data_IF_853961270594
#
_entry.id   IF_853961270594
#
_cell.length_a   1.000
_cell.length_b   1.000
_cell.length_c   1.000
_cell.angle_alpha   90.00
_cell.angle_beta   90.00
_cell.angle_gamma   90.00
#
_symmetry.space_group_name_H-M   'P 1'
#
loop_
_entity.id
_entity.type
_entity.pdbx_description
1 polymer ?
#
# COMPACT_ATOMS: atom_id res chain seq x y z
N UNK A 1 27.07 -15.90 11.09
CA UNK A 1 26.37 -15.64 10.10
C UNK A 1 24.55 -16.25 9.43
N UNK A 2 23.94 -15.16 9.72
CA UNK A 2 22.69 -15.18 9.40
C UNK A 2 22.45 -13.64 9.13
N UNK A 3 22.80 -12.94 7.54
CA UNK A 3 22.35 -11.79 7.12
C UNK A 3 20.78 -12.05 6.67
N UNK A 4 20.29 -11.21 7.38
CA UNK A 4 18.73 -11.62 7.00
C UNK A 4 18.28 -10.78 5.79
N UNK A 5 17.90 -11.35 5.06
CA UNK A 5 17.28 -11.41 3.37
C UNK A 5 16.73 -9.46 3.36
N UNK A 6 17.27 -8.91 4.12
CA UNK A 6 17.00 -7.43 3.35
C UNK A 6 16.42 -7.44 2.36
N UNK A 7 14.34 -7.43 2.63
CA UNK A 7 13.78 -7.00 1.35
C UNK A 7 14.27 -5.85 0.69
N UNK A 8 14.30 -5.77 -0.12
CA UNK A 8 15.03 -4.48 -1.16
C UNK A 8 13.66 -3.27 -1.29
N UNK A 9 12.80 -4.10 -1.00
CA UNK A 9 11.51 -3.26 -1.08
C UNK A 9 10.79 -2.55 0.88
N UNK A 10 10.83 -1.88 0.30
CA UNK A 10 10.11 -0.46 1.52
C UNK A 10 8.92 -0.16 1.64
N UNK A 11 7.93 0.12 2.42
CA UNK A 11 7.09 1.65 2.22
C UNK A 11 7.27 2.63 2.74
N UNK A 12 7.16 3.77 2.15
CA UNK A 12 6.53 5.24 2.83
C UNK A 12 5.28 5.47 2.83
N UNK A 13 4.53 6.09 3.97
CA UNK A 13 3.71 6.69 4.59
C UNK A 13 3.55 7.52 4.31
N UNK A 14 2.44 8.34 3.24
CA UNK A 14 2.62 10.24 3.35
C UNK A 14 0.71 10.12 3.48
N UNK A 15 0.33 11.40 4.66
CA UNK A 15 -0.71 11.91 4.20
C UNK A 15 -0.67 13.11 3.15
N UNK A 16 -1.76 12.62 2.34
CA UNK A 16 -1.90 13.37 1.10
C UNK A 16 -2.19 15.16 1.88
N UNK A 17 -1.36 15.87 1.61
CA UNK A 17 -1.66 17.14 2.38
C UNK A 17 -2.85 18.02 2.60
N UNK A 18 -3.86 17.48 2.41
CA UNK A 18 -5.14 17.74 2.58
C UNK A 18 -6.11 17.17 4.12
N UNK A 19 -5.58 17.36 5.30
CA UNK A 19 -5.64 17.34 5.92
C UNK A 19 -7.71 17.25 5.99
N UNK A 20 -8.17 18.29 5.62
CA UNK A 20 -9.70 18.52 5.68
C UNK A 20 -10.32 17.37 4.95
N UNK A 21 -9.92 16.95 3.92
CA UNK A 21 -10.84 15.84 3.09
C UNK A 21 -10.31 14.69 3.94
N UNK A 22 -9.47 14.25 4.29
CA UNK A 22 -9.61 12.71 5.13
C UNK A 22 -10.38 12.84 6.33
N UNK A 23 -10.51 14.14 6.48
CA UNK A 23 -11.40 14.02 7.93
C UNK A 23 -13.01 13.68 7.83
N UNK A 24 -13.35 14.10 6.92
CA UNK A 24 -14.83 13.61 6.46
C UNK A 24 -15.12 12.17 6.43
N UNK A 25 -14.48 11.40 5.54
CA UNK A 25 -14.59 10.60 4.44
C UNK A 25 -13.49 9.49 5.70
N UNK A 26 -13.51 9.34 6.79
CA UNK A 26 -12.92 8.43 8.01
C UNK A 26 -13.83 8.62 8.57
N UNK A 27 -14.85 9.21 9.02
CA UNK A 27 -15.42 9.21 10.36
C UNK A 27 -16.92 8.39 9.82
N UNK A 28 -17.65 8.11 8.59
CA UNK A 28 -19.07 7.87 8.64
C UNK A 28 -19.46 6.19 7.99
N UNK A 29 -18.21 5.79 6.94
CA UNK A 29 -18.86 4.47 6.04
C UNK A 29 -18.33 3.54 5.41
N UNK A 30 -16.75 3.46 5.99
CA UNK A 30 -16.12 2.48 5.34
C UNK A 30 -15.08 1.41 6.19
N UNK A 31 -16.37 0.32 6.60
CA UNK A 31 -16.00 -0.61 7.26
C UNK A 31 -14.94 -1.52 6.25
N UNK A 32 -14.85 -2.08 5.42
CA UNK A 32 -13.80 -2.57 4.33
C UNK A 32 -13.20 -1.47 3.77
N UNK A 33 -12.14 -2.15 3.18
CA UNK A 33 -10.67 -1.18 2.63
C UNK A 33 -11.14 -0.95 1.62
N UNK A 34 -10.95 0.20 0.99
CA UNK A 34 -11.21 0.35 -0.55
C UNK A 34 -9.77 1.30 -0.82
N UNK A 35 -9.11 1.23 -2.15
CA UNK A 35 -8.37 1.81 -3.10
C UNK A 35 -9.03 2.65 -3.67
N UNK A 36 -9.04 3.94 -3.45
CA UNK A 36 -9.35 5.56 -3.66
C UNK A 36 -9.45 5.58 -5.40
N UNK A 37 -7.71 5.11 -5.79
CA UNK A 37 -7.23 5.51 -6.78
C UNK A 37 -6.47 4.50 -7.79
N UNK A 38 -6.67 3.82 -9.20
CA UNK A 38 -5.76 2.90 -9.64
C UNK A 38 -4.14 3.86 -9.26
N UNK A 39 -3.43 2.18 -9.11
CA UNK A 39 -2.30 2.09 -9.07
C UNK A 39 -1.67 3.12 -10.04
N UNK A 40 -0.48 3.96 -9.24
CA UNK A 40 0.09 4.86 -10.49
C UNK A 40 1.63 4.74 -10.52
N UNK A 41 2.72 4.10 -11.58
CA UNK A 41 3.88 3.61 -11.18
C UNK A 41 4.04 5.21 -11.50
N UNK A 42 5.12 5.61 -10.80
CA UNK A 42 6.06 7.02 -11.12
C UNK A 42 7.61 6.31 -11.53
N UNK A 43 8.02 6.64 -12.83
CA UNK A 43 9.20 6.38 -13.70
C UNK A 43 10.71 6.87 -12.57
N UNK A 44 10.12 7.98 -12.63
CA UNK A 44 11.13 9.08 -11.38
C UNK A 44 11.52 8.69 -10.50
N UNK A 45 10.79 8.11 -10.04
CA UNK A 45 10.58 7.38 -8.40
C UNK A 45 11.22 5.73 -8.31
N UNK A 46 11.03 5.57 -8.91
CA UNK A 46 10.99 3.71 -8.94
C UNK A 46 9.87 3.61 -8.40
N UNK A 47 8.63 3.84 -8.13
CA UNK A 47 7.51 3.84 -6.68
C UNK A 47 6.37 3.35 -7.59
N UNK A 48 5.34 2.70 -6.81
CA UNK A 48 3.93 2.35 -6.88
C UNK A 48 3.48 2.95 -5.72
N UNK A 49 2.09 3.87 -6.40
CA UNK A 49 1.67 5.06 -4.97
C UNK A 49 0.08 4.28 -5.27
N UNK A 50 -0.94 4.26 -4.00
CA UNK A 50 -2.18 3.78 -3.73
C UNK A 50 -2.40 4.23 -3.25
N UNK A 51 -3.84 5.32 -3.36
CA UNK A 51 -4.83 5.89 -2.08
C UNK A 51 -5.65 5.20 -1.15
N UNK A 52 -5.92 4.66 -0.85
CA UNK A 52 -6.54 3.53 0.38
C UNK A 52 -7.34 4.55 1.19
N UNK A 53 -8.34 3.86 1.68
CA UNK A 53 -9.29 4.10 2.82
C UNK A 53 -9.98 3.00 3.91
N UNK A 54 -10.62 2.83 4.97
CA UNK A 54 -10.70 1.77 5.31
C UNK A 54 -10.45 2.02 6.93
N UNK A 55 -11.35 1.15 7.73
CA UNK A 55 -11.01 1.51 9.32
C UNK A 55 -9.44 0.96 10.11
N UNK A 56 -8.94 1.23 10.53
CA UNK A 56 -7.92 1.15 10.84
C UNK A 56 -7.76 -0.20 12.77
N UNK A 57 -7.02 -0.91 12.70
CA UNK A 57 -5.45 -1.38 11.86
C UNK A 57 -6.24 -1.63 10.37
N UNK A 58 -5.18 -1.59 9.63
CA UNK A 58 -5.22 -2.44 7.91
C UNK A 58 -3.58 -2.99 8.28
N UNK A 59 -4.19 -4.37 7.49
CA UNK A 59 -2.90 -5.00 7.00
C UNK A 59 -3.00 -4.96 5.81
N UNK A 60 -1.12 -4.47 5.66
CA UNK A 60 -1.26 -4.77 3.55
C UNK A 60 -0.33 -6.15 3.40
N UNK A 61 -0.08 -6.90 2.55
CA UNK A 61 0.46 -7.92 2.01
C UNK A 61 0.21 -7.41 0.43
N UNK A 62 1.89 -7.47 0.35
CA UNK A 62 2.07 -6.98 -1.34
C UNK A 62 2.86 -8.24 -2.03
N UNK A 63 2.62 -8.81 -3.49
CA UNK A 63 3.28 -9.94 -3.90
C UNK A 63 3.40 -9.53 -5.31
N UNK A 64 4.92 -9.91 -5.53
CA UNK A 64 5.54 -9.75 -6.91
C UNK A 64 4.99 -10.98 -7.82
N UNK A 65 4.88 -10.94 -8.88
CA UNK A 65 4.04 -12.35 -9.85
C UNK A 65 3.89 -13.57 -9.06
N UNK A 66 3.12 -12.90 -7.58
CA UNK A 66 2.67 -14.33 -6.51
C UNK A 66 4.01 -14.26 -5.71
N UNK A 67 4.63 -14.25 -5.54
CA UNK A 67 5.85 -14.30 -4.32
C UNK A 67 5.70 -12.99 -2.98
N UNK A 68 5.35 -13.49 -2.01
CA UNK A 68 4.97 -12.29 -1.03
C UNK A 68 6.42 -11.39 -0.87
N UNK A 69 6.58 -10.02 -1.33
CA UNK A 69 7.29 -9.57 -0.79
C UNK A 69 7.61 -8.36 0.24
N UNK A 70 6.15 -8.01 0.94
CA UNK A 70 5.63 -7.13 2.37
C UNK A 70 4.84 -7.47 2.62
N UNK A 71 4.77 -7.50 4.17
CA UNK A 71 4.03 -7.60 5.05
C UNK A 71 3.66 -6.75 6.18
N UNK A 72 2.73 -5.56 6.08
CA UNK A 72 2.96 -4.57 7.34
C UNK A 72 1.71 -4.54 8.01
N UNK A 73 1.48 -4.07 8.92
CA UNK A 73 0.45 -3.42 9.58
C UNK A 73 0.45 -2.08 9.86
N UNK A 74 -0.73 -1.54 9.69
CA UNK A 74 -0.27 0.12 9.76
C UNK A 74 -1.77 0.40 10.39
N UNK A 75 -1.66 1.26 11.29
CA UNK A 75 -1.93 1.51 12.71
C UNK A 75 -2.64 3.24 12.70
N UNK A 76 -1.87 4.11 11.80
CA UNK A 76 -2.02 5.61 11.78
C UNK A 76 -3.23 5.81 10.28
N UNK A 77 -3.59 7.17 10.92
CA UNK A 77 -4.02 7.73 9.47
C UNK A 77 -3.76 7.84 8.19
N UNK A 78 -2.42 7.65 7.96
CA UNK A 78 -1.57 7.73 6.78
C UNK A 78 -3.02 7.16 5.46
N UNK A 79 -3.34 8.02 4.31
CA UNK A 79 -4.38 7.18 3.11
C UNK A 79 -3.48 7.23 1.76
N UNK A 80 -1.99 7.45 1.89
CA UNK A 80 -1.60 6.92 0.84
C UNK A 80 -0.38 5.58 1.03
N UNK A 81 -0.15 4.64 0.40
CA UNK A 81 1.06 3.75 0.80
C UNK A 81 1.83 4.16 -0.89
N UNK A 82 2.88 4.11 -0.88
CA UNK A 82 4.00 4.42 -1.37
C UNK A 82 5.01 2.89 -1.40
N UNK A 83 4.99 2.04 -2.72
CA UNK A 83 5.68 0.58 -2.26
C UNK A 83 7.10 1.44 -3.18
N UNK A 84 8.15 0.93 -2.66
CA UNK A 84 9.69 1.13 -3.41
C UNK A 84 10.63 0.26 -3.19
N UNK A 85 12.03 -0.03 -4.05
CA UNK A 85 12.77 -0.90 -4.60
C UNK A 85 13.74 -0.23 -4.59
N UNK A 86 15.07 -0.49 -3.32
CA UNK A 86 16.64 0.58 -3.44
C UNK A 86 17.27 0.15 -4.72
N UNK A 87 16.47 -1.31 -5.41
CA UNK A 87 17.32 -1.73 -7.15
C UNK A 87 16.12 -1.30 -8.19
N UNK A 88 15.25 -0.20 -7.67
CA UNK A 88 14.10 0.09 -8.55
C UNK A 88 13.17 -1.35 -8.85
N UNK A 89 11.94 -1.07 -9.22
CA UNK A 89 10.77 -2.14 -9.25
C UNK A 89 11.36 -3.09 -10.66
N UNK A 90 11.06 -4.31 -10.23
CA UNK A 90 11.18 -5.07 -11.36
C UNK A 90 10.07 -5.02 -12.65
N UNK A 91 9.72 -5.18 -13.68
CA UNK A 91 8.54 -6.12 -14.15
C UNK A 91 7.80 -6.87 -13.84
N UNK A 92 6.84 -7.09 -14.23
CA UNK A 92 5.72 -8.22 -14.02
C UNK A 92 4.44 -7.38 -12.79
N UNK A 93 3.90 -8.37 -12.28
CA UNK A 93 2.95 -8.37 -11.97
C UNK A 93 3.10 -7.57 -10.11
N UNK A 94 2.75 -7.47 -9.70
CA UNK A 94 2.52 -6.31 -8.38
C UNK A 94 0.57 -6.64 -7.79
N UNK A 95 0.97 -7.05 -7.13
CA UNK A 95 -0.72 -7.26 -6.52
C UNK A 95 -0.57 -6.82 -4.70
N UNK A 96 -1.46 -5.99 -4.64
CA UNK A 96 -1.63 -6.02 -3.41
C UNK A 96 -2.99 -6.15 -2.80
N UNK A 97 -2.74 -6.49 -1.44
CA UNK A 97 -3.99 -6.75 -0.03
C UNK A 97 -4.19 -6.53 0.86
N UNK A 98 -5.31 -5.60 0.72
CA UNK A 98 -5.17 -4.73 2.06
C UNK A 98 -6.75 -5.21 3.12
N UNK A 99 -5.89 -5.47 4.19
CA UNK A 99 -7.18 -6.15 5.24
C UNK A 99 -7.22 -5.75 6.36
N UNK A 100 -8.89 -4.81 7.00
CA UNK A 100 -8.98 -4.64 8.00
C UNK A 100 -9.92 -5.87 8.87
N UNK A 101 -10.70 -5.45 10.24
CA UNK A 101 -11.82 -6.23 10.65
C UNK A 101 -12.93 -6.21 10.11
N UNK A 102 -13.01 -5.62 8.86
CA UNK A 102 -14.49 -5.78 8.04
C UNK A 102 -14.64 -6.64 6.76
N UNK A 103 -12.64 -6.22 6.25
CA UNK A 103 -12.80 -7.53 5.28
C UNK A 103 -11.44 -7.07 4.54
N UNK A 104 -11.75 -7.36 3.32
CA UNK A 104 -10.32 -7.61 2.50
C UNK A 104 -10.19 -6.82 1.19
N UNK A 105 -9.58 -5.95 0.52
CA UNK A 105 -9.51 -4.91 -0.88
C UNK A 105 -8.42 -5.41 -1.90
N UNK A 106 -8.38 -5.99 -2.91
CA UNK A 106 -6.70 -6.27 -3.87
C UNK A 106 -6.93 -5.67 -4.55
N UNK A 107 -6.24 -5.36 -5.62
CA UNK A 107 -5.38 -4.46 -6.50
C UNK A 107 -4.23 -4.60 -7.34
N UNK A 108 -4.21 -5.24 -8.52
CA UNK A 108 -2.82 -5.52 -9.56
C UNK A 108 -2.46 -4.74 -9.52
N UNK A 109 -1.46 -4.34 -10.58
CA UNK A 109 -0.69 -3.23 -11.42
C UNK A 109 0.20 -4.66 -12.23
N UNK A 110 0.32 -4.03 -13.42
CA UNK A 110 1.21 -5.28 -14.64
C UNK A 110 2.42 -3.40 -14.83
N UNK A 111 3.39 -3.77 -14.63
CA UNK A 111 4.87 -2.35 -14.93
C UNK A 111 5.23 -3.34 -16.03
#
# INVERSE_FOLDING_TARGET
>A
MGQSESSDYYVEWSNDGNPGQLRETQDRLHGIPRFLTSPRYNTQGDCIRWRISGLRPLTFKVYHNGYLILNLTYTKTCSVLKIKCTSGLRSGIYEIQVANVSGTAIRRLEI
#
